data_IF_061353168665
#
_entry.id   IF_061353168665
#
_cell.length_a   1.000
_cell.length_b   1.000
_cell.length_c   1.000
_cell.angle_alpha   90.00
_cell.angle_beta   90.00
_cell.angle_gamma   90.00
#
_symmetry.space_group_name_H-M   'P 1'
#
loop_
_entity.id
_entity.type
_entity.pdbx_description
1 polymer ?
#
# COMPACT_ATOMS: atom_id res chain seq x y z
N UNK A 1 10.98 -65.08 -34.09
CA UNK A 1 9.71 -64.10 -34.30
C UNK A 1 9.58 -63.66 -32.68
N UNK A 2 9.12 -62.48 -32.08
CA UNK A 2 8.65 -61.77 -30.75
C UNK A 2 10.00 -61.56 -29.92
N UNK A 3 10.07 -60.46 -29.72
CA UNK A 3 10.72 -60.04 -28.43
C UNK A 3 9.88 -59.38 -27.41
N UNK A 4 10.63 -59.59 -26.32
CA UNK A 4 9.93 -58.63 -24.79
C UNK A 4 10.82 -57.60 -23.90
N UNK A 5 11.06 -57.02 -24.39
CA UNK A 5 11.65 -56.47 -22.90
C UNK A 5 10.81 -55.86 -21.63
N UNK A 6 11.49 -56.17 -20.67
CA UNK A 6 10.28 -55.51 -19.51
C UNK A 6 11.26 -55.27 -18.30
N UNK A 7 11.83 -54.09 -17.67
CA UNK A 7 11.01 -52.91 -17.57
C UNK A 7 12.25 -52.00 -16.88
N UNK A 8 12.63 -50.99 -16.95
CA UNK A 8 13.45 -50.03 -15.86
C UNK A 8 12.56 -49.54 -14.90
N UNK A 9 13.25 -49.80 -13.37
CA UNK A 9 12.41 -48.99 -12.06
C UNK A 9 13.32 -48.05 -11.46
N UNK A 10 12.34 -47.02 -12.65
CA UNK A 10 13.11 -45.54 -12.73
C UNK A 10 12.10 -44.86 -12.65
N UNK A 11 11.02 -44.61 -12.22
CA UNK A 11 9.69 -43.82 -12.20
C UNK A 11 9.37 -43.75 -10.94
N UNK A 12 10.02 -43.88 -9.45
CA UNK A 12 9.20 -43.52 -8.41
C UNK A 12 9.55 -42.86 -7.40
N UNK A 13 10.74 -41.86 -7.91
CA UNK A 13 11.43 -40.64 -7.06
C UNK A 13 11.32 -39.39 -7.83
N UNK A 14 9.82 -39.25 -8.46
CA UNK A 14 10.13 -37.58 -9.19
C UNK A 14 8.34 -37.59 -9.11
N UNK A 15 8.19 -37.69 -7.41
CA UNK A 15 6.56 -37.19 -7.15
C UNK A 15 7.27 -36.55 -5.69
N UNK A 16 7.51 -35.23 -5.54
CA UNK A 16 7.88 -34.83 -4.32
C UNK A 16 8.16 -33.54 -4.36
N UNK A 17 8.41 -32.88 -5.04
CA UNK A 17 8.78 -31.55 -5.40
C UNK A 17 8.17 -30.44 -5.87
N UNK A 18 6.83 -30.78 -6.12
CA UNK A 18 5.96 -29.78 -6.58
C UNK A 18 4.53 -29.90 -5.78
N UNK A 19 4.29 -29.09 -4.79
CA UNK A 19 3.63 -27.48 -4.76
C UNK A 19 3.43 -27.04 -3.08
N UNK A 20 4.53 -26.25 -2.74
CA UNK A 20 4.49 -25.63 -1.48
C UNK A 20 4.70 -24.25 -2.04
N UNK A 21 4.33 -23.75 -3.29
CA UNK A 21 3.83 -22.47 -3.67
C UNK A 21 2.52 -22.03 -2.97
N UNK A 22 3.18 -21.35 -1.49
CA UNK A 22 2.10 -20.63 -1.18
C UNK A 22 1.42 -19.44 -1.78
N UNK A 23 -0.13 -20.09 -2.42
CA UNK A 23 -0.36 -18.71 -3.27
C UNK A 23 -1.39 -18.20 -2.51
N UNK A 24 -0.22 -17.43 -2.00
CA UNK A 24 -0.29 -15.78 -1.37
C UNK A 24 -0.96 -15.03 -2.68
N UNK A 25 -1.79 -14.76 -3.25
CA UNK A 25 -2.20 -13.90 -4.45
C UNK A 25 -1.51 -12.67 -4.77
N UNK A 26 -0.95 -12.47 -5.99
CA UNK A 26 -0.34 -11.22 -5.87
C UNK A 26 -1.65 -10.23 -6.03
N UNK A 27 -0.87 -8.99 -5.75
CA UNK A 27 -1.58 -7.53 -5.87
C UNK A 27 -0.79 -7.09 -6.40
N UNK A 28 -1.07 -6.33 -8.44
CA UNK A 28 -0.33 -5.51 -8.80
C UNK A 28 -1.34 -4.19 -8.23
N UNK A 29 -0.89 -3.11 -8.89
CA UNK A 29 -1.01 -1.51 -8.39
C UNK A 29 -0.63 -0.85 -9.46
N UNK A 30 -1.64 0.18 -9.99
CA UNK A 30 -0.50 1.41 -10.80
C UNK A 30 -0.63 2.50 -10.28
N UNK A 31 0.40 3.29 -10.11
CA UNK A 31 -0.45 4.53 -10.35
C UNK A 31 0.00 5.90 -10.89
N UNK A 32 -1.03 6.68 -11.39
CA UNK A 32 -0.53 7.66 -12.11
C UNK A 32 -1.29 9.09 -11.63
N UNK A 33 -0.87 10.04 -12.56
CA UNK A 33 -1.02 11.47 -12.34
C UNK A 33 -2.41 11.00 -12.42
N UNK A 34 -3.74 11.83 -11.59
CA UNK A 34 -4.79 12.11 -12.05
C UNK A 34 -5.44 13.39 -13.41
N UNK A 35 -4.41 14.28 -13.08
CA UNK A 35 -4.58 15.30 -14.61
C UNK A 35 -4.12 15.06 -15.76
N UNK A 36 -2.79 14.24 -15.98
CA UNK A 36 -2.09 13.86 -16.88
C UNK A 36 -2.40 12.34 -17.39
N UNK A 37 -2.78 11.62 -16.11
CA UNK A 37 -2.78 9.98 -16.43
C UNK A 37 -1.48 9.20 -16.86
N UNK A 38 -0.25 10.02 -16.68
CA UNK A 38 1.23 9.36 -16.77
C UNK A 38 1.48 8.37 -15.40
N UNK A 39 1.87 7.64 -15.74
CA UNK A 39 2.54 6.90 -14.74
C UNK A 39 3.36 7.67 -13.62
N UNK A 40 3.38 7.10 -12.38
CA UNK A 40 4.47 8.12 -11.73
C UNK A 40 4.99 6.89 -11.03
N UNK A 41 6.63 7.18 -11.52
CA UNK A 41 7.65 5.92 -10.83
C UNK A 41 8.02 6.92 -9.31
N UNK A 42 8.27 5.69 -8.33
CA UNK A 42 9.11 6.40 -7.62
C UNK A 42 8.16 6.07 -6.46
N UNK A 43 6.56 6.20 -6.34
CA UNK A 43 5.46 6.36 -5.62
C UNK A 43 5.76 5.24 -4.32
N UNK A 44 5.92 5.61 -3.36
CA UNK A 44 5.07 4.67 -2.37
C UNK A 44 3.62 4.00 -1.91
N UNK A 45 3.39 2.77 -2.38
CA UNK A 45 2.50 2.46 -1.74
C UNK A 45 2.24 1.23 -0.64
N UNK A 46 1.85 1.95 0.43
CA UNK A 46 1.68 1.05 1.82
C UNK A 46 0.26 0.41 1.94
N UNK A 47 0.55 -0.78 2.55
CA UNK A 47 -0.89 -1.46 2.68
C UNK A 47 -0.92 -2.19 3.73
N UNK A 48 -1.67 -2.00 5.02
CA UNK A 48 -2.48 -2.86 6.06
C UNK A 48 -3.43 -3.37 5.93
N UNK A 49 -3.05 -4.90 6.75
CA UNK A 49 -4.00 -5.48 6.61
C UNK A 49 -4.19 -5.48 8.88
N UNK A 50 -5.25 -5.55 9.09
CA UNK A 50 -5.57 -5.64 10.22
C UNK A 50 -6.40 -6.63 10.72
N UNK A 51 -6.44 -7.18 11.80
CA UNK A 51 -7.25 -8.03 12.17
C UNK A 51 -8.03 -7.97 13.72
N UNK A 52 -9.47 -8.15 13.81
CA UNK A 52 -10.28 -7.92 15.01
C UNK A 52 -9.82 -8.89 15.84
N UNK A 53 -9.45 -8.49 16.99
CA UNK A 53 -9.38 -9.73 18.24
C UNK A 53 -10.20 -9.54 19.45
N UNK A 54 -10.60 -10.75 20.34
CA UNK A 54 -11.31 -10.24 21.70
C UNK A 54 -12.60 -11.36 20.97
N UNK A 55 -13.73 -11.49 22.17
CA UNK A 55 -14.62 -11.65 22.76
C UNK A 55 -15.41 -10.78 23.85
N UNK A 56 -16.19 -10.48 23.01
CA UNK A 56 -16.86 -9.32 24.11
C UNK A 56 -16.15 -7.70 23.71
N UNK A 57 -15.16 -7.34 24.67
CA UNK A 57 -14.21 -6.08 24.55
C UNK A 57 -13.18 -6.40 23.09
N UNK A 58 -13.59 -6.12 22.42
CA UNK A 58 -12.21 -6.28 20.53
C UNK A 58 -11.47 -5.04 21.03
N UNK A 59 -10.55 -5.37 20.35
CA UNK A 59 -9.10 -4.51 19.74
C UNK A 59 -8.47 -4.97 18.45
N UNK A 60 -8.14 -3.90 17.46
CA UNK A 60 -8.03 -4.09 16.49
C UNK A 60 -6.00 -4.42 16.50
N UNK A 61 -5.45 -5.21 15.93
CA UNK A 61 -3.95 -5.30 15.85
C UNK A 61 -3.92 -5.26 14.52
N UNK A 62 -2.77 -5.17 14.06
CA UNK A 62 -2.16 -4.95 12.56
C UNK A 62 -1.41 -6.36 12.39
N UNK A 63 -2.09 -6.89 11.07
CA UNK A 63 -1.35 -8.38 10.44
C UNK A 63 -0.56 -8.46 9.85
N UNK A 64 -0.51 -7.68 9.23
CA UNK A 64 0.63 -7.33 8.33
C UNK A 64 0.76 -5.97 7.22
N UNK A 65 1.99 -5.22 7.29
CA UNK A 65 2.17 -4.24 6.97
C UNK A 65 3.01 -4.66 5.24
N UNK A 66 2.91 -4.02 4.24
CA UNK A 66 3.70 -4.00 2.77
C UNK A 66 3.70 -2.73 2.20
N UNK A 67 5.15 -2.29 2.59
CA UNK A 67 5.42 -1.05 1.48
C UNK A 67 6.31 -1.60 -0.17
N UNK A 68 5.94 -1.23 -1.18
CA UNK A 68 6.21 -1.21 -2.47
C UNK A 68 6.72 0.16 -3.06
N UNK A 69 7.53 0.02 -3.74
CA UNK A 69 8.17 1.38 -4.37
C UNK A 69 7.48 1.14 -6.24
N UNK A 70 6.72 1.87 -7.47
CA UNK A 70 6.73 1.94 -8.22
C UNK A 70 7.86 2.14 -9.15
N UNK A 71 7.47 0.92 -10.33
CA UNK A 71 8.68 1.52 -11.14
C UNK A 71 8.38 2.32 -12.22
N UNK A 72 8.99 2.50 -13.46
CA UNK A 72 8.72 3.67 -14.53
C UNK A 72 7.76 3.45 -15.00
N UNK A 73 7.04 2.41 -14.98
CA UNK A 73 5.58 2.14 -16.10
C UNK A 73 4.20 3.02 -14.84
N UNK A 74 4.94 2.90 -13.46
CA UNK A 74 4.05 3.06 -12.91
C UNK A 74 3.76 2.12 -12.30
N UNK A 75 4.05 0.96 -11.64
CA UNK A 75 3.39 -0.50 -11.51
C UNK A 75 4.31 -0.83 -9.78
N UNK A 76 3.12 -1.64 -8.98
CA UNK A 76 4.03 -2.26 -8.29
C UNK A 76 3.31 -3.31 -8.02
N UNK A 77 4.31 -4.84 -7.39
CA UNK A 77 3.55 -5.92 -7.03
C UNK A 77 3.55 -5.80 -5.86
N UNK A 78 2.96 -6.90 -4.91
CA UNK A 78 2.98 -6.90 -3.35
C UNK A 78 2.26 -8.49 -3.37
N UNK A 79 2.87 -9.21 -2.18
CA UNK A 79 2.03 -10.44 -1.96
C UNK A 79 1.08 -10.03 -1.27
N UNK A 80 -0.44 -10.49 -1.94
CA UNK A 80 -1.14 -10.06 -1.22
C UNK A 80 -1.65 -11.30 -0.08
N UNK A 81 -2.81 -10.85 0.88
CA UNK A 81 -2.96 -11.60 2.35
C UNK A 81 -3.94 -12.66 1.87
N UNK A 82 -3.97 -14.27 2.02
CA UNK A 82 -5.03 -14.89 1.88
C UNK A 82 -5.32 -15.34 3.41
N UNK A 83 -6.19 -14.67 4.06
CA UNK A 83 -6.82 -14.31 5.35
C UNK A 83 -8.14 -13.78 5.80
N UNK A 84 -9.26 -14.91 5.83
CA UNK A 84 -10.41 -14.59 6.14
C UNK A 84 -11.39 -14.30 7.11
N UNK A 85 -10.22 -13.81 7.81
CA UNK A 85 -10.47 -13.05 9.24
C UNK A 85 -9.45 -11.58 9.19
N UNK A 86 -8.70 -11.22 8.22
CA UNK A 86 -8.49 -9.94 8.03
C UNK A 86 -9.48 -9.34 7.60
N UNK A 87 -9.47 -7.77 8.26
CA UNK A 87 -10.44 -6.73 8.18
C UNK A 87 -10.21 -5.83 6.41
N UNK A 88 -10.88 -4.76 5.84
CA UNK A 88 -10.61 -3.99 5.04
C UNK A 88 -9.10 -3.61 5.12
N UNK A 89 -8.19 -3.59 4.13
CA UNK A 89 -6.95 -3.12 4.02
C UNK A 89 -6.91 -1.60 4.03
N UNK A 90 -6.15 -1.00 4.96
CA UNK A 90 -6.12 0.61 4.79
C UNK A 90 -4.57 0.85 4.17
N UNK A 91 -4.73 1.63 3.06
CA UNK A 91 -4.04 1.63 1.98
C UNK A 91 -3.36 3.65 2.23
N UNK A 92 -2.51 3.44 1.83
CA UNK A 92 -2.42 4.84 1.50
C UNK A 92 -1.36 5.03 0.53
N UNK A 93 -1.13 5.73 -0.24
CA UNK A 93 -0.38 5.85 -1.51
C UNK A 93 0.24 7.82 -1.48
N UNK A 94 1.60 7.74 -1.81
CA UNK A 94 2.27 8.91 -1.67
C UNK A 94 3.61 8.76 -2.68
N UNK A 95 3.33 10.20 -3.24
CA UNK A 95 4.75 10.89 -4.00
C UNK A 95 4.72 12.18 -3.98
N UNK A 96 6.21 12.60 -3.40
CA UNK A 96 6.69 13.77 -3.62
C UNK A 96 5.87 14.81 -4.04
N UNK A 97 5.83 16.02 -3.97
CA UNK A 97 5.05 16.91 -5.09
C UNK A 97 3.05 16.38 -5.59
N UNK A 98 2.78 15.62 -4.75
CA UNK A 98 1.32 14.99 -4.62
C UNK A 98 0.97 14.64 -3.92
N UNK A 99 -0.47 14.95 -3.44
CA UNK A 99 -1.18 15.10 -2.21
C UNK A 99 -1.68 13.63 -1.60
N UNK A 100 -1.24 13.20 -0.40
CA UNK A 100 -1.20 11.65 -0.06
C UNK A 100 -2.77 11.02 -0.36
N UNK A 101 -2.72 10.22 -0.99
CA UNK A 101 -3.96 8.81 -1.52
C UNK A 101 -4.27 8.10 -0.64
N UNK A 102 -5.47 8.02 0.08
CA UNK A 102 -5.51 7.14 1.25
C UNK A 102 -6.89 6.48 1.32
N UNK A 103 -7.54 5.39 1.56
CA UNK A 103 -8.74 5.11 1.73
C UNK A 103 -9.78 5.47 3.26
N UNK A 104 -8.91 5.52 4.01
CA UNK A 104 -9.47 6.24 5.23
C UNK A 104 -9.90 7.72 5.62
N UNK A 105 -9.20 8.12 4.70
CA UNK A 105 -9.64 10.07 4.58
C UNK A 105 -9.48 10.73 3.44
N UNK A 106 -9.65 12.00 3.54
CA UNK A 106 -9.30 12.90 2.21
C UNK A 106 -9.25 14.15 2.53
N UNK A 107 -7.72 14.47 1.40
CA UNK A 107 -7.52 15.55 2.14
C UNK A 107 -8.19 16.43 1.53
N UNK A 108 -8.54 18.01 2.67
CA UNK A 108 -9.90 18.98 1.85
C UNK A 108 -10.86 18.68 1.27
N UNK A 109 -11.24 17.28 2.03
CA UNK A 109 -12.86 16.80 1.32
C UNK A 109 -13.45 16.18 2.80
N UNK A 110 -14.47 15.63 2.48
CA UNK A 110 -16.00 15.46 2.88
C UNK A 110 -16.79 13.62 2.59
N UNK A 111 -16.19 13.48 1.85
CA UNK A 111 -16.33 11.94 1.50
C UNK A 111 -15.39 10.76 1.78
N UNK A 112 -15.28 10.11 2.88
CA UNK A 112 -14.93 8.89 3.04
C UNK A 112 -15.30 7.72 2.00
N UNK A 113 -14.26 6.50 1.26
CA UNK A 113 -14.93 5.87 0.43
C UNK A 113 -15.11 4.67 1.65
N UNK A 114 -16.47 4.79 2.34
CA UNK A 114 -16.93 3.72 2.80
C UNK A 114 -16.92 2.65 1.58
N UNK A 115 -16.44 1.17 2.09
CA UNK A 115 -16.57 0.41 1.30
C UNK A 115 -15.06 0.10 0.21
N UNK A 116 -14.29 0.48 0.32
CA UNK A 116 -12.89 0.88 -0.58
C UNK A 116 -12.96 -1.13 -0.49
N UNK A 117 -12.47 -1.70 -1.10
CA UNK A 117 -12.20 -3.06 -1.82
C UNK A 117 -10.90 -2.67 -3.53
N UNK A 118 -9.84 -2.78 -3.65
CA UNK A 118 -9.12 -2.29 -4.62
C UNK A 118 -9.11 -4.33 -5.27
N UNK A 119 -8.85 -4.16 -6.30
CA UNK A 119 -8.87 -5.64 -7.24
C UNK A 119 -7.21 -5.18 -7.21
N UNK A 120 -6.99 -6.49 -8.12
CA UNK A 120 -5.84 -6.58 -9.09
C UNK A 120 -5.71 -5.68 -10.34
N UNK A 121 -4.55 -5.31 -10.06
CA UNK A 121 -4.82 -4.26 -11.68
C UNK A 121 -5.28 -2.39 -10.78
N UNK A 122 -5.72 -2.51 -9.25
CA UNK A 122 -6.14 -0.99 -9.02
C UNK A 122 -5.19 0.16 -9.99
N UNK A 123 -5.51 1.18 -10.43
CA UNK A 123 -5.22 2.08 -10.34
C UNK A 123 -5.94 3.24 -9.57
N UNK A 124 -4.47 3.67 -8.81
CA UNK A 124 -4.63 4.79 -8.07
C UNK A 124 -3.63 5.91 -8.74
N UNK A 125 -4.78 7.28 -8.13
CA UNK A 125 -4.63 8.67 -9.37
C UNK A 125 -4.50 9.66 -8.21
N UNK A 126 -3.36 10.20 -8.65
CA UNK A 126 -2.51 11.17 -7.19
C UNK A 126 -2.80 12.14 -7.59
N UNK A 127 -3.23 13.29 -6.89
CA UNK A 127 -3.74 14.41 -7.73
C UNK A 127 -2.35 15.73 -6.84
N UNK A 128 -1.94 16.45 -7.83
CA UNK A 128 -0.73 17.51 -7.71
C UNK A 128 -1.00 18.42 -6.19
N UNK A 129 -0.07 18.42 -5.62
CA UNK A 129 0.08 19.34 -4.19
C UNK A 129 -0.07 20.62 -4.96
N UNK A 130 -0.67 21.53 -4.57
CA UNK A 130 -0.97 22.91 -5.23
C UNK A 130 -0.56 23.91 -4.43
N UNK A 131 0.27 24.96 -5.01
CA UNK A 131 0.72 25.94 -4.23
C UNK A 131 -0.19 26.84 -2.99
N UNK A 132 -1.43 26.70 -2.72
CA UNK A 132 -2.17 27.30 -2.45
C UNK A 132 -2.72 25.89 -1.02
N UNK A 133 -1.90 24.86 -1.24
CA UNK A 133 -2.12 24.17 0.03
C UNK A 133 -1.39 24.73 1.11
N UNK A 134 -1.68 24.03 2.35
CA UNK A 134 -0.56 23.67 3.28
C UNK A 134 0.03 22.90 4.03
N UNK A 135 1.31 22.96 3.76
CA UNK A 135 2.10 21.37 4.48
C UNK A 135 1.91 21.45 5.79
N UNK A 136 1.65 22.31 6.81
CA UNK A 136 1.28 21.98 7.92
C UNK A 136 -0.22 21.12 7.98
N UNK A 137 -1.57 21.70 7.06
CA UNK A 137 -2.54 20.66 6.96
C UNK A 137 -1.94 19.57 6.24
N UNK A 138 -1.39 19.25 5.41
CA UNK A 138 -1.15 18.09 4.94
C UNK A 138 -0.16 16.77 5.83
N UNK A 139 0.50 17.54 6.28
CA UNK A 139 1.36 16.85 7.20
C UNK A 139 0.00 16.01 8.30
N UNK A 140 -0.45 16.96 8.82
CA UNK A 140 -1.42 16.60 9.77
C UNK A 140 -2.57 15.43 9.11
N UNK A 141 -2.51 15.86 7.90
CA UNK A 141 -3.85 14.92 7.05
C UNK A 141 -2.97 13.27 7.10
N UNK A 142 -1.45 13.43 6.95
CA UNK A 142 -1.20 11.96 6.40
C UNK A 142 -1.16 11.16 7.87
N UNK A 143 -0.43 12.51 9.07
CA UNK A 143 -0.48 11.14 10.32
C UNK A 143 -1.82 10.83 10.52
N UNK A 144 -3.07 11.16 10.54
CA UNK A 144 -3.97 11.32 10.38
C UNK A 144 -4.91 9.94 9.67
N UNK A 145 -4.36 10.12 8.41
CA UNK A 145 -4.29 8.91 7.54
C UNK A 145 -3.91 7.60 7.82
N UNK A 146 -2.52 7.57 8.56
CA UNK A 146 -1.86 6.56 8.23
C UNK A 146 -1.47 6.51 10.34
N UNK A 147 -2.22 6.82 10.88
CA UNK A 147 -1.67 7.23 12.19
C UNK A 147 -2.68 5.39 12.89
N UNK A 148 -3.37 4.60 12.10
CA UNK A 148 -4.18 3.69 12.18
C UNK A 148 -3.08 2.66 11.89
N UNK A 149 -2.30 2.63 11.43
CA UNK A 149 -1.52 1.78 10.82
C UNK A 149 0.07 1.04 12.10
N UNK A 150 -0.36 0.09 12.78
CA UNK A 150 0.50 -0.28 13.90
C UNK A 150 2.22 -0.90 13.35
N UNK A 151 2.23 -1.57 12.25
CA UNK A 151 3.61 -1.50 11.93
C UNK A 151 4.85 -0.74 11.46
N UNK A 152 5.35 -1.71 10.92
CA UNK A 152 6.80 -0.85 10.28
C UNK A 152 6.26 -0.32 8.76
N UNK A 153 6.38 1.38 8.30
CA UNK A 153 6.03 2.06 7.65
C UNK A 153 6.84 3.11 7.14
N UNK A 154 8.59 2.51 6.95
CA UNK A 154 9.99 3.15 6.74
C UNK A 154 9.37 4.00 5.50
N UNK A 155 9.25 3.55 4.56
CA UNK A 155 9.36 4.01 3.26
C UNK A 155 8.26 5.01 2.96
N UNK A 156 7.16 4.93 3.68
CA UNK A 156 6.33 5.81 3.47
C UNK A 156 6.92 7.61 4.54
N UNK A 157 7.43 6.88 5.71
CA UNK A 157 7.66 7.72 6.58
C UNK A 157 9.07 8.76 5.71
N UNK A 158 10.13 7.55 5.48
CA UNK A 158 10.97 8.44 4.83
C UNK A 158 10.56 9.33 3.51
N UNK A 159 9.63 8.87 2.80
CA UNK A 159 9.12 9.59 1.65
C UNK A 159 8.14 11.23 2.11
N UNK A 160 8.04 11.58 2.81
CA UNK A 160 7.24 12.74 3.65
C UNK A 160 7.53 13.05 4.47
N UNK A 161 8.73 12.43 4.93
CA UNK A 161 9.59 13.80 5.85
C UNK A 161 10.10 14.78 5.66
N UNK A 162 10.28 15.28 4.29
CA UNK A 162 10.43 16.33 4.02
C UNK A 162 9.40 17.51 3.50
N UNK A 163 7.99 16.90 3.55
CA UNK A 163 7.12 17.48 3.71
C UNK A 163 6.88 18.45 5.48
N UNK A 164 7.13 17.25 6.61
CA UNK A 164 7.61 17.93 8.16
C UNK A 164 8.40 18.77 8.01
N UNK A 165 9.30 18.86 7.05
CA UNK A 165 10.68 20.04 7.15
C UNK A 165 10.05 21.20 6.33
N UNK A 166 8.95 20.80 5.67
CA UNK A 166 8.26 22.25 4.90
C UNK A 166 7.31 22.85 5.64
N UNK A 167 6.34 22.06 6.88
CA UNK A 167 5.58 22.39 7.30
C UNK A 167 6.22 22.89 8.58
N UNK A 168 7.30 22.92 9.37
CA UNK A 168 8.31 23.55 10.10
C UNK A 168 8.44 24.87 9.85
N UNK A 169 8.65 24.89 8.24
CA UNK A 169 9.16 26.40 7.95
C UNK A 169 7.66 27.13 7.77
N UNK A 170 6.62 26.83 7.48
CA UNK A 170 5.77 27.14 7.33
C UNK A 170 5.21 27.59 8.99
N UNK A 171 5.03 26.92 9.80
CA UNK A 171 5.19 27.34 11.19
C UNK A 171 5.62 28.44 11.60
N UNK A 172 7.10 28.07 11.70
CA UNK A 172 8.19 29.19 11.72
C UNK A 172 7.33 30.96 11.18
N UNK A 173 7.01 30.95 10.06
CA UNK A 173 6.70 32.05 9.37
C UNK A 173 5.41 32.03 9.57
N UNK A 174 4.24 31.34 9.92
CA UNK A 174 2.95 32.29 11.16
C UNK A 174 3.20 32.82 11.96
N UNK A 175 4.29 32.42 12.67
CA UNK A 175 5.03 32.68 14.66
C UNK A 175 5.26 34.05 14.20
N UNK A 176 6.15 34.82 13.16
CA UNK A 176 6.71 36.14 12.96
C UNK A 176 5.59 36.81 12.37
N UNK A 177 4.66 36.37 11.95
CA UNK A 177 3.19 37.02 11.48
C UNK A 177 2.76 37.68 12.60
N UNK A 178 2.45 37.19 13.69
CA UNK A 178 1.38 37.43 14.88
C UNK A 178 2.19 38.01 15.39
#
# INVERSE_FOLDING_TARGET
MKSKFIGFPGALLMLSILLLTSCNGTITVKVVDEETGEPIEGAVVMVEWTITKGIGLTHTDSYKVVEVVTDKEGKAEMSGVYNPFADLSSVAVYKKGYVLWSNNDVFKGSRMLTNFEWKNNYTFKLNRFKPEYSYIEHTSFISRSTGTAHGDKKLLDEAYYWEELEASKERDKRRRQQ
#
